data_IF_800145543466
#
_entry.id   IF_800145543466
#
_cell.length_a   1.000
_cell.length_b   1.000
_cell.length_c   1.000
_cell.angle_alpha   90.00
_cell.angle_beta   90.00
_cell.angle_gamma   90.00
#
_symmetry.space_group_name_H-M   'P 1'
#
loop_
_entity.id
_entity.type
_entity.pdbx_description
1 polymer ?
#
# COMPACT_ATOMS: atom_id res chain seq x y z
N UNK A 1 23.49 16.71 5.71
CA UNK A 1 22.00 16.94 5.83
C UNK A 1 21.60 15.63 6.79
N UNK A 2 20.76 15.93 7.97
CA UNK A 2 20.12 15.09 8.59
C UNK A 2 18.66 14.78 8.63
N UNK A 3 17.99 13.97 7.95
CA UNK A 3 16.60 13.38 8.20
C UNK A 3 16.02 12.67 9.32
N UNK A 4 14.88 13.60 9.75
CA UNK A 4 13.76 12.12 10.50
C UNK A 4 13.07 11.48 9.67
N UNK A 5 12.87 10.49 10.13
CA UNK A 5 11.52 9.88 9.31
C UNK A 5 10.80 8.96 10.52
N UNK A 6 9.57 9.54 10.62
CA UNK A 6 8.22 8.98 11.38
C UNK A 6 7.19 8.00 11.14
N UNK A 7 7.63 7.06 11.65
CA UNK A 7 6.41 5.90 11.02
C UNK A 7 6.16 5.07 12.15
N UNK A 8 4.81 4.43 11.64
CA UNK A 8 4.17 3.87 12.93
C UNK A 8 4.92 1.91 12.97
N UNK A 9 5.25 1.74 11.37
CA UNK A 9 5.84 0.48 11.44
C UNK A 9 6.74 0.95 10.19
N UNK A 10 7.53 -0.15 10.66
CA UNK A 10 9.55 -0.41 10.34
C UNK A 10 9.51 -1.78 10.74
N UNK A 11 10.53 -2.41 10.39
CA UNK A 11 11.54 -3.92 10.10
C UNK A 11 11.84 -4.06 11.98
N UNK A 12 11.85 -4.79 12.77
CA UNK A 12 11.31 -6.73 12.07
C UNK A 12 9.93 -6.61 11.74
N UNK A 13 9.08 -5.33 11.77
CA UNK A 13 7.91 -5.70 12.09
C UNK A 13 7.14 -6.63 10.51
N UNK A 14 6.64 -7.75 10.44
CA UNK A 14 6.30 -8.47 9.07
C UNK A 14 5.37 -8.06 8.72
N UNK A 15 5.21 -6.40 8.31
CA UNK A 15 4.13 -5.77 7.06
C UNK A 15 4.77 -5.13 6.28
N UNK A 16 3.53 -5.32 5.16
CA UNK A 16 4.28 -4.26 3.85
C UNK A 16 4.22 -3.10 4.49
N UNK A 17 3.45 -2.48 5.27
CA UNK A 17 3.34 -1.28 5.93
C UNK A 17 4.73 -0.78 5.85
N UNK A 18 5.52 -1.54 6.29
CA UNK A 18 7.17 -1.04 7.10
C UNK A 18 8.09 -1.27 5.81
N UNK A 19 7.76 -1.24 4.67
CA UNK A 19 8.82 -1.58 3.35
C UNK A 19 8.45 -0.32 2.79
N UNK A 20 7.43 0.95 2.45
CA UNK A 20 7.85 1.82 1.80
C UNK A 20 9.10 2.96 2.58
N UNK A 21 8.78 3.13 4.20
CA UNK A 21 9.23 4.09 4.84
C UNK A 21 10.81 3.62 4.78
N UNK A 22 11.04 1.84 4.82
CA UNK A 22 12.56 1.37 5.16
C UNK A 22 13.30 1.82 3.62
N UNK A 23 12.39 1.46 2.78
CA UNK A 23 13.02 1.93 1.09
C UNK A 23 13.28 3.41 0.84
N UNK A 24 12.66 4.44 1.89
CA UNK A 24 12.86 6.02 2.24
C UNK A 24 14.31 6.28 2.65
N UNK A 25 14.08 5.47 3.78
CA UNK A 25 15.40 5.51 4.54
C UNK A 25 17.02 4.96 4.07
N UNK A 26 16.55 3.82 3.18
CA UNK A 26 17.87 3.34 2.50
C UNK A 26 18.13 4.38 1.44
N UNK A 27 17.15 4.84 0.66
CA UNK A 27 17.46 5.87 -0.53
C UNK A 27 17.78 7.36 0.06
N UNK A 28 17.61 7.60 0.86
CA UNK A 28 17.75 9.26 1.52
C UNK A 28 19.89 8.70 1.97
N UNK A 29 19.78 7.73 2.88
CA UNK A 29 21.08 7.24 3.25
C UNK A 29 22.24 6.63 1.79
N UNK A 30 21.57 6.39 0.61
CA UNK A 30 22.63 6.14 -0.47
C UNK A 30 22.63 7.51 -1.11
N UNK A 31 22.04 8.89 -0.70
CA UNK A 31 22.35 10.19 -1.45
C UNK A 31 22.58 10.98 -0.42
N UNK A 32 23.89 10.27 0.68
CA UNK A 32 24.21 11.09 2.13
C UNK A 32 23.61 11.77 2.19
N UNK A 33 22.87 11.49 3.25
CA UNK A 33 21.93 11.94 4.26
C UNK A 33 21.84 11.17 5.73
N UNK A 34 22.39 11.50 6.23
CA UNK A 34 21.92 10.96 7.90
C UNK A 34 20.43 10.80 8.23
N UNK A 35 20.77 9.70 8.56
CA UNK A 35 19.08 9.17 8.25
C UNK A 35 19.00 8.28 9.79
N UNK A 36 17.79 9.22 10.40
CA UNK A 36 16.93 8.64 11.96
C UNK A 36 15.71 8.09 11.39
N UNK A 37 14.85 6.95 12.48
CA UNK A 37 13.57 6.35 12.21
C UNK A 37 13.07 6.38 13.72
N UNK A 38 11.70 7.19 13.25
CA UNK A 38 11.60 6.98 14.97
C UNK A 38 10.22 5.98 14.80
N UNK A 39 10.48 5.09 15.28
CA UNK A 39 8.89 4.05 15.42
C UNK A 39 8.55 3.20 16.33
N UNK A 40 7.33 2.32 16.35
CA UNK A 40 6.76 1.84 17.33
C UNK A 40 7.56 0.79 17.42
N UNK A 41 8.17 -0.08 18.70
CA UNK A 41 8.99 -1.07 18.99
C UNK A 41 7.77 -2.36 18.17
N UNK A 42 8.72 -3.28 17.53
CA UNK A 42 8.36 -4.36 17.30
C UNK A 42 9.14 -5.54 17.36
N UNK A 43 8.56 -7.00 17.83
CA UNK A 43 9.65 -8.42 17.86
C UNK A 43 9.86 -9.08 16.83
N UNK A 44 8.80 -8.78 15.77
CA UNK A 44 9.03 -9.48 14.09
C UNK A 44 7.98 -10.84 14.18
N UNK A 45 7.84 -11.03 15.13
CA UNK A 45 7.05 -12.29 15.81
C UNK A 45 5.40 -12.29 15.84
N UNK A 46 5.10 -10.72 15.56
CA UNK A 46 3.90 -10.67 16.04
C UNK A 46 2.83 -10.70 14.94
N UNK A 47 1.60 -11.85 15.50
CA UNK A 47 0.18 -11.89 14.26
C UNK A 47 -0.33 -11.20 14.14
N UNK A 48 -1.35 -10.73 13.01
CA UNK A 48 -2.45 -10.00 12.95
C UNK A 48 -2.90 -9.49 14.05
N UNK A 49 -3.55 -10.07 14.91
CA UNK A 49 -4.13 -9.73 16.34
C UNK A 49 -3.15 -8.89 17.33
N UNK A 50 -1.94 -9.23 17.75
CA UNK A 50 -0.97 -9.01 18.30
C UNK A 50 -0.48 -7.30 17.76
N UNK A 51 -0.61 -7.17 16.11
CA UNK A 51 -0.04 -6.29 15.79
C UNK A 51 -0.20 -5.00 16.14
N UNK A 52 -1.48 -4.53 16.67
CA UNK A 52 -1.97 -3.38 17.85
C UNK A 52 -2.12 -3.44 19.00
N UNK A 53 -1.25 -4.61 19.68
CA UNK A 53 -1.71 -4.77 21.31
C UNK A 53 -0.68 -3.98 21.75
N UNK A 54 -0.61 -3.70 23.16
CA UNK A 54 0.47 -2.83 23.89
C UNK A 54 1.85 -3.63 23.83
N UNK A 55 2.80 -3.00 23.76
CA UNK A 55 4.23 -3.03 23.88
C UNK A 55 5.02 -2.25 25.38
N UNK A 56 5.33 -3.02 25.99
CA UNK A 56 5.56 -1.94 26.82
C UNK A 56 7.74 -2.26 27.11
N UNK A 57 7.63 -2.56 25.51
CA UNK A 57 9.97 -2.57 25.75
C UNK A 57 10.15 -0.97 26.12
N UNK A 58 10.84 -1.07 27.12
CA UNK A 58 11.49 0.67 27.46
C UNK A 58 12.06 0.96 25.45
N UNK A 59 11.87 2.29 25.58
CA UNK A 59 12.88 2.87 24.60
C UNK A 59 14.44 2.58 24.44
N UNK A 60 14.06 1.95 22.92
CA UNK A 60 15.91 1.39 22.38
C UNK A 60 16.09 2.30 21.04
N UNK A 61 17.48 2.16 20.45
CA UNK A 61 17.80 2.44 19.19
C UNK A 61 18.93 1.63 18.99
N UNK A 62 18.73 1.52 17.99
CA UNK A 62 19.97 0.48 16.90
C UNK A 62 20.61 1.66 15.39
N UNK A 63 21.58 1.00 15.05
CA UNK A 63 22.21 1.10 13.78
C UNK A 63 21.82 0.01 12.77
N UNK A 64 21.00 0.18 11.90
CA UNK A 64 20.86 -0.60 11.07
C UNK A 64 21.75 -0.47 9.89
N UNK A 65 21.96 -1.00 9.01
CA UNK A 65 22.81 -0.83 7.65
C UNK A 65 22.84 1.24 7.47
N UNK A 66 23.42 1.72 8.12
CA UNK A 66 23.43 2.98 7.82
C UNK A 66 22.75 4.04 8.60
N UNK A 67 21.31 3.21 9.03
CA UNK A 67 20.35 4.13 9.25
C UNK A 67 19.93 3.76 10.97
N UNK A 68 19.99 4.98 11.61
CA UNK A 68 20.02 4.99 13.40
C UNK A 68 18.08 4.87 13.71
N UNK A 69 17.79 3.47 14.16
CA UNK A 69 16.51 3.28 14.19
C UNK A 69 15.99 3.86 15.75
N UNK A 70 15.06 4.30 16.64
CA UNK A 70 14.79 4.44 17.41
C UNK A 70 13.14 4.09 17.35
N UNK A 71 12.91 2.78 18.36
CA UNK A 71 12.15 2.29 18.81
C UNK A 71 11.22 2.83 20.14
N UNK A 72 10.05 3.04 19.84
CA UNK A 72 9.13 3.26 21.34
C UNK A 72 8.45 2.46 21.56
N UNK A 73 7.83 2.52 23.29
CA UNK A 73 6.83 1.62 23.43
C UNK A 73 5.88 1.65 22.96
N UNK A 74 4.58 1.10 22.83
CA UNK A 74 3.28 1.48 22.34
C UNK A 74 2.64 0.75 23.38
N UNK A 75 1.90 1.87 24.35
CA UNK A 75 1.21 1.87 25.53
C UNK A 75 -0.43 1.91 24.31
N UNK A 76 -1.36 1.10 25.18
CA UNK A 76 -2.79 1.37 24.49
C UNK A 76 -3.41 2.53 25.72
N UNK A 77 -4.08 3.75 25.36
CA UNK A 77 -4.66 4.76 25.95
C UNK A 77 -5.91 3.81 26.93
N UNK A 78 -5.85 4.59 28.07
CA UNK A 78 -7.24 4.05 28.58
C UNK A 78 -8.23 3.92 27.67
N UNK A 79 -8.42 4.08 26.84
CA UNK A 79 -9.75 4.19 25.93
C UNK A 79 -9.69 3.57 24.44
N UNK A 80 -8.20 2.82 24.38
CA UNK A 80 -7.90 1.62 23.78
C UNK A 80 -8.89 0.50 24.00
N UNK A 81 -10.07 -0.13 25.48
CA UNK A 81 -10.40 -1.05 25.47
C UNK A 81 -11.58 -0.80 25.02
N UNK A 82 -12.09 -0.27 24.27
CA UNK A 82 -13.52 -1.02 23.37
C UNK A 82 -13.45 -2.13 22.68
N UNK A 83 -12.49 -3.05 23.21
CA UNK A 83 -12.91 -4.54 23.33
C UNK A 83 -13.69 -5.19 24.87
N UNK A 84 -13.29 -4.09 25.53
CA UNK A 84 -14.05 -4.91 26.99
C UNK A 84 -15.76 -5.30 27.15
N UNK A 85 -16.07 -6.62 27.66
CA UNK A 85 -17.23 -7.08 27.12
C UNK A 85 -18.48 -5.88 28.12
N UNK A 86 -17.66 -5.85 29.27
CA UNK A 86 -18.43 -4.88 30.27
C UNK A 86 -19.23 -3.68 29.66
N UNK A 87 -17.99 -2.81 29.02
CA UNK A 87 -18.53 -1.53 28.83
C UNK A 87 -19.41 -1.82 26.73
N UNK A 88 -19.29 -2.36 26.46
CA UNK A 88 -20.20 -2.74 25.28
C UNK A 88 -21.70 -3.23 25.60
N UNK A 89 -21.42 -3.81 26.71
CA UNK A 89 -23.20 -3.67 27.12
C UNK A 89 -24.09 -2.63 28.09
N UNK A 90 -23.33 -1.73 28.37
CA UNK A 90 -23.86 -0.66 29.05
C UNK A 90 -24.36 0.54 28.05
N UNK A 91 -23.86 0.62 26.88
CA UNK A 91 -24.43 1.60 25.63
C UNK A 91 -23.45 2.46 25.54
N UNK A 92 -22.56 2.84 27.08
CA UNK A 92 -22.15 3.92 26.73
C UNK A 92 -20.31 4.50 26.23
N UNK A 93 -20.46 2.69 25.35
CA UNK A 93 -19.33 2.87 24.62
C UNK A 93 -19.18 4.35 23.35
N UNK A 94 -20.62 4.25 23.23
CA UNK A 94 -21.05 5.01 22.00
C UNK A 94 -20.84 6.43 22.28
N UNK A 95 -21.40 6.66 23.60
CA UNK A 95 -21.21 8.18 23.74
C UNK A 95 -19.41 8.55 23.83
N UNK A 96 -18.71 7.78 24.56
CA UNK A 96 -17.22 7.81 24.97
C UNK A 96 -16.64 7.82 23.33
N UNK A 97 -16.71 7.09 22.80
CA UNK A 97 -16.47 7.28 21.15
C UNK A 97 -16.38 8.47 20.45
N UNK A 98 -17.71 8.77 20.50
CA UNK A 98 -18.13 10.03 20.09
C UNK A 98 -17.45 11.32 21.09
N UNK A 99 -17.47 11.31 21.82
CA UNK A 99 -16.38 12.34 22.82
C UNK A 99 -14.60 12.12 22.50
N UNK A 100 -14.43 11.33 22.12
CA UNK A 100 -13.10 11.56 21.94
C UNK A 100 -12.67 11.50 20.49
N UNK A 101 -13.97 11.39 19.20
CA UNK A 101 -13.63 11.76 18.22
C UNK A 101 -14.13 13.16 18.11
N UNK A 102 -14.96 13.34 19.30
CA UNK A 102 -14.74 15.11 19.21
C UNK A 102 -13.69 15.82 19.45
N UNK A 103 -12.96 15.29 20.43
CA UNK A 103 -11.65 16.03 20.82
C UNK A 103 -10.13 15.09 20.05
N UNK A 104 -10.55 14.87 19.07
CA UNK A 104 -9.51 14.77 17.81
C UNK A 104 -8.53 13.58 17.84
N UNK A 105 -9.29 12.47 19.11
CA UNK A 105 -8.64 11.33 19.52
C UNK A 105 -9.02 9.85 19.14
N UNK A 106 -8.13 9.29 18.50
CA UNK A 106 -8.69 8.06 17.65
C UNK A 106 -8.19 6.89 18.02
N UNK A 107 -8.54 5.34 18.31
CA UNK A 107 -7.97 4.39 19.09
C UNK A 107 -6.54 3.96 19.57
N UNK A 108 -5.81 4.80 17.65
CA UNK A 108 -4.35 4.81 18.48
C UNK A 108 -3.38 6.18 18.84
N UNK A 109 -4.43 6.96 20.14
CA UNK A 109 -3.91 7.97 20.81
C UNK A 109 -2.81 7.61 21.05
N UNK A 110 -3.06 6.84 22.39
CA UNK A 110 -1.56 6.50 23.25
C UNK A 110 -0.20 6.65 22.11
N UNK A 111 -0.78 5.77 20.83
CA UNK A 111 0.71 6.13 20.29
C UNK A 111 1.42 7.40 20.08
N UNK A 112 0.48 8.03 19.74
CA UNK A 112 0.62 9.47 19.37
C UNK A 112 1.29 10.59 20.21
N UNK A 113 0.94 9.82 21.82
CA UNK A 113 1.18 11.02 23.14
C UNK A 113 2.18 10.30 23.58
N UNK A 114 2.63 9.09 23.28
CA UNK A 114 3.97 8.77 23.48
C UNK A 114 4.77 9.20 22.59
N UNK A 115 4.75 8.93 21.11
CA UNK A 115 5.57 9.69 20.05
C UNK A 115 6.11 10.99 20.25
N UNK A 116 4.79 11.94 20.55
CA UNK A 116 5.30 12.98 20.60
C UNK A 116 6.30 13.53 22.27
N UNK A 117 5.97 13.10 22.99
CA UNK A 117 7.48 12.64 23.97
C UNK A 117 8.50 12.55 23.30
N UNK A 118 8.69 11.38 22.77
CA UNK A 118 10.20 10.85 22.38
C UNK A 118 10.66 11.84 21.25
N UNK A 119 9.80 12.32 19.93
CA UNK A 119 9.90 13.24 19.35
C UNK A 119 10.55 14.40 19.53
N UNK A 120 9.97 14.85 20.41
CA UNK A 120 10.14 16.31 21.13
C UNK A 120 11.70 16.53 21.89
N UNK A 121 11.51 14.99 22.67
CA UNK A 121 13.19 14.83 23.21
C UNK A 121 13.97 15.10 22.17
N UNK A 122 13.75 14.05 21.08
CA UNK A 122 15.15 13.72 20.19
C UNK A 122 14.97 15.27 19.23
N UNK A 123 13.98 16.08 18.80
CA UNK A 123 13.89 17.01 18.32
C UNK A 123 15.22 18.19 19.07
N UNK A 124 15.01 18.31 20.12
CA UNK A 124 15.43 19.22 21.45
C UNK A 124 17.06 18.75 21.16
N UNK A 125 17.67 17.76 21.55
CA UNK A 125 18.76 17.08 21.68
C UNK A 125 19.24 16.79 20.31
N UNK A 126 19.06 16.89 19.46
CA UNK A 126 19.56 16.71 17.84
C UNK A 126 19.24 17.28 17.14
N UNK A 127 19.72 18.56 16.24
CA UNK A 127 19.52 19.16 14.91
C UNK A 127 18.37 18.24 13.74
N UNK A 128 17.53 18.43 13.03
CA UNK A 128 17.20 17.90 12.00
C UNK A 128 16.93 19.01 11.13
N UNK A 129 17.21 18.75 9.39
CA UNK A 129 17.04 19.53 8.42
C UNK A 129 16.18 19.48 8.26
N UNK A 130 15.03 18.30 8.01
CA UNK A 130 13.70 17.83 8.02
C UNK A 130 13.23 16.67 8.39
N UNK A 131 11.92 16.55 8.64
CA UNK A 131 11.19 15.46 8.38
C UNK A 131 10.26 14.79 7.41
N UNK A 132 10.22 13.80 7.81
CA UNK A 132 8.99 12.99 6.55
C UNK A 132 8.52 11.92 7.80
N UNK A 133 6.87 12.28 7.83
CA UNK A 133 5.97 11.44 7.96
C UNK A 133 5.19 10.50 7.59
N UNK A 134 5.24 9.44 7.92
CA UNK A 134 4.34 8.61 7.34
C UNK A 134 2.29 8.59 7.84
N UNK A 135 1.87 9.04 6.94
CA UNK A 135 0.66 9.12 7.34
C UNK A 135 -0.44 7.46 7.68
N UNK A 136 0.20 7.42 8.78
CA UNK A 136 -0.70 6.49 9.36
C UNK A 136 -0.31 5.72 11.18
N UNK A 137 -1.10 5.81 11.73
CA UNK A 137 -1.92 6.72 12.28
C UNK A 137 -2.02 8.14 12.03
N UNK A 138 -3.17 8.91 12.00
CA UNK A 138 -3.61 10.23 11.85
C UNK A 138 -3.17 11.25 12.86
N UNK A 139 -2.79 10.73 14.11
CA UNK A 139 -2.46 11.27 15.41
C UNK A 139 -1.11 11.35 15.23
N UNK A 140 -0.21 10.79 14.93
CA UNK A 140 1.23 10.55 14.18
C UNK A 140 1.46 11.73 13.59
N UNK A 141 0.69 11.67 12.54
CA UNK A 141 1.17 13.34 11.61
C UNK A 141 1.07 14.65 11.95
N UNK A 142 -0.28 14.70 13.22
CA UNK A 142 -0.50 16.01 13.91
C UNK A 142 0.37 15.81 14.86
N UNK A 143 0.86 15.25 15.89
CA UNK A 143 1.76 15.28 16.62
C UNK A 143 3.04 16.34 15.83
N UNK A 144 3.72 14.76 14.69
CA UNK A 144 4.83 15.61 14.25
C UNK A 144 4.48 17.20 13.63
N UNK A 145 2.95 17.66 12.58
CA UNK A 145 2.66 18.70 12.59
C UNK A 145 2.57 20.03 13.97
N UNK A 146 2.42 19.71 14.68
CA UNK A 146 2.28 20.56 15.95
C UNK A 146 4.09 21.12 16.45
N UNK A 147 4.76 19.62 16.57
CA UNK A 147 6.01 20.05 17.43
C UNK A 147 7.06 20.79 15.99
N UNK A 148 6.95 19.80 14.56
CA UNK A 148 7.99 20.28 13.39
C UNK A 148 7.35 22.14 13.13
N UNK A 149 6.04 22.39 13.77
CA UNK A 149 6.19 23.87 13.54
C UNK A 149 6.23 24.60 14.71
N UNK A 150 6.36 24.14 15.42
CA UNK A 150 6.71 25.16 16.79
C UNK A 150 8.43 25.15 17.57
N UNK A 151 8.92 24.62 16.38
CA UNK A 151 10.80 24.08 16.44
C UNK A 151 11.19 24.50 14.68
N UNK A 152 10.46 25.24 14.04
CA UNK A 152 10.36 25.65 12.97
C UNK A 152 11.17 24.63 12.00
N UNK A 153 10.78 23.34 11.87
CA UNK A 153 11.66 22.48 11.08
C UNK A 153 10.44 21.81 10.15
N UNK A 154 11.16 22.23 8.89
CA UNK A 154 10.57 21.82 7.50
C UNK A 154 9.96 20.23 7.81
N UNK A 155 8.87 20.14 7.36
CA UNK A 155 8.16 18.70 6.94
C UNK A 155 6.98 18.28 5.92
N UNK A 156 7.21 16.91 5.65
CA UNK A 156 6.82 16.89 4.29
C UNK A 156 5.40 15.27 5.46
N UNK A 157 4.61 14.94 4.57
CA UNK A 157 3.52 13.92 4.88
C UNK A 157 3.56 12.88 3.34
N UNK A 158 4.01 11.92 4.18
CA UNK A 158 3.78 10.33 2.97
C UNK A 158 2.47 9.62 3.23
N UNK A 159 1.56 10.18 2.30
CA UNK A 159 0.03 9.56 2.10
C UNK A 159 0.19 8.14 1.45
N UNK A 160 0.87 7.10 2.14
CA UNK A 160 0.54 5.86 1.42
C UNK A 160 -0.57 5.41 1.31
N UNK A 161 -1.69 5.62 2.43
CA UNK A 161 -3.14 4.85 1.97
C UNK A 161 -4.11 6.35 2.15
N UNK A 162 -5.10 6.58 1.84
CA UNK A 162 -5.89 7.63 2.49
C UNK A 162 -6.37 6.93 4.15
N UNK A 163 -6.44 8.45 4.82
CA UNK A 163 -6.53 8.12 6.16
C UNK A 163 -7.83 7.74 6.69
N UNK A 164 -9.02 7.04 5.74
CA UNK A 164 -10.11 6.40 6.05
C UNK A 164 -10.67 5.67 4.25
N UNK A 165 -10.78 4.56 4.75
CA UNK A 165 -11.51 3.92 3.19
C UNK A 165 -12.47 4.22 2.37
N UNK A 166 -13.09 4.68 3.26
CA UNK A 166 -14.54 5.39 2.59
C UNK A 166 -14.23 6.37 1.80
N UNK A 167 -12.78 7.27 1.79
CA UNK A 167 -12.30 8.10 0.59
C UNK A 167 -12.23 7.74 -0.46
N UNK A 168 -12.02 6.57 -0.78
CA UNK A 168 -11.57 6.11 -1.67
C UNK A 168 -13.06 5.58 -2.49
N UNK A 169 -13.92 5.70 -2.12
CA UNK A 169 -15.25 5.81 -2.88
C UNK A 169 -15.45 6.54 -4.16
N UNK A 170 -15.89 6.19 -4.65
CA UNK A 170 -16.37 6.59 -6.18
C UNK A 170 -17.96 7.73 -6.15
N UNK A 171 -18.94 6.56 -5.11
CA UNK A 171 -19.89 7.15 -4.60
C UNK A 171 -20.37 7.40 -2.98
N UNK A 172 -20.04 8.76 -2.80
CA UNK A 172 -20.47 9.26 -1.37
C UNK A 172 -21.99 8.71 -0.58
N UNK A 173 -22.68 8.44 -1.15
CA UNK A 173 -23.82 8.10 -0.99
C UNK A 173 -23.82 6.88 -0.04
N UNK A 174 -23.10 5.75 -0.13
CA UNK A 174 -22.96 4.50 0.38
C UNK A 174 -22.29 4.58 1.66
N UNK A 175 -21.72 6.03 2.02
CA UNK A 175 -21.01 6.21 3.43
C UNK A 175 -22.16 6.43 4.19
N UNK A 176 -22.32 5.46 5.07
CA UNK A 176 -23.54 6.06 6.52
C UNK A 176 -23.43 7.41 7.32
N UNK A 177 -24.30 7.55 7.83
CA UNK A 177 -23.76 8.92 8.57
C UNK A 177 -23.12 8.84 9.39
N UNK A 178 -23.04 8.15 10.56
CA UNK A 178 -22.02 7.76 11.71
C UNK A 178 -20.35 8.31 10.92
N UNK A 179 -20.22 7.56 9.56
CA UNK A 179 -18.68 7.39 9.26
C UNK A 179 -18.57 8.68 8.45
N UNK A 180 -19.90 9.74 8.25
CA UNK A 180 -19.92 10.84 7.12
C UNK A 180 -19.43 11.45 8.72
N UNK A 181 -19.82 11.90 9.46
CA UNK A 181 -19.41 12.56 10.74
C UNK A 181 -17.78 12.28 11.28
N UNK A 182 -17.69 11.47 11.40
CA UNK A 182 -16.39 11.28 11.72
C UNK A 182 -15.42 11.09 10.37
N UNK A 183 -15.88 10.79 9.18
CA UNK A 183 -14.63 11.35 7.94
C UNK A 183 -14.65 13.14 8.16
N UNK A 184 -15.52 13.93 8.59
CA UNK A 184 -15.92 15.66 8.67
C UNK A 184 -14.75 16.12 9.52
N UNK A 185 -14.74 15.13 10.67
CA UNK A 185 -14.14 15.22 11.96
C UNK A 185 -12.85 15.30 11.72
N UNK A 186 -12.41 14.02 10.70
CA UNK A 186 -11.02 13.25 10.55
C UNK A 186 -10.30 14.17 9.33
N UNK A 187 -11.51 14.98 8.31
CA UNK A 187 -10.96 15.99 7.62
C UNK A 187 -10.39 17.06 8.22
N UNK A 188 -11.30 17.76 9.18
CA UNK A 188 -10.98 18.94 9.76
C UNK A 188 -9.66 19.35 10.53
N UNK A 189 -9.37 17.85 11.50
CA UNK A 189 -7.88 17.60 12.09
C UNK A 189 -6.88 17.71 11.18
N UNK A 190 -6.98 17.13 10.00
CA UNK A 190 -5.69 16.75 8.77
C UNK A 190 -5.58 18.29 8.12
N UNK A 191 -6.57 18.92 8.17
CA UNK A 191 -6.38 20.32 7.29
C UNK A 191 -4.93 21.28 7.48
N UNK A 192 -4.89 21.68 9.03
CA UNK A 192 -4.14 21.80 9.21
C UNK A 192 -2.67 21.81 8.64
N UNK A 193 -2.20 20.37 9.52
CA UNK A 193 -1.51 19.49 9.14
C UNK A 193 -0.31 19.27 7.50
N UNK A 194 -2.01 18.99 6.67
CA UNK A 194 -1.63 19.16 5.37
C UNK A 194 -1.50 20.54 4.78
N UNK A 195 -1.81 21.90 5.27
CA UNK A 195 -1.54 22.93 5.11
C UNK A 195 -0.33 23.48 5.31
N UNK A 196 -0.05 23.34 6.60
CA UNK A 196 1.00 23.86 7.14
C UNK A 196 2.47 22.62 6.61
N UNK A 197 2.66 21.39 5.91
CA UNK A 197 3.56 20.76 5.38
C UNK A 197 4.33 21.38 4.07
N UNK A 198 5.23 20.88 3.92
CA UNK A 198 5.68 21.40 3.36
C UNK A 198 5.77 20.83 1.52
N UNK A 199 5.35 19.59 1.79
CA UNK A 199 4.84 18.49 0.62
C UNK A 199 3.92 17.33 1.35
N UNK A 200 2.96 17.20 0.96
CA UNK A 200 2.34 15.81 0.63
C UNK A 200 2.39 14.74 -0.60
N UNK A 201 2.58 13.69 0.03
CA UNK A 201 3.46 12.71 -1.12
C UNK A 201 2.68 11.79 -1.44
N UNK A 202 2.14 10.79 -2.38
CA UNK A 202 1.12 9.85 -2.30
C UNK A 202 1.41 9.18 -3.68
N UNK A 203 1.00 7.66 -3.50
CA UNK A 203 0.94 7.23 -4.69
C UNK A 203 0.15 7.79 -6.23
N UNK A 204 -0.74 8.53 -5.78
CA UNK A 204 -1.68 8.71 -7.10
C UNK A 204 -1.98 10.54 -7.29
N UNK A 205 -1.91 10.99 -8.13
CA UNK A 205 -3.05 12.54 -7.68
C UNK A 205 -4.15 12.28 -7.55
N UNK A 206 -4.79 11.58 -7.68
CA UNK A 206 -6.13 11.34 -7.54
C UNK A 206 -6.35 10.67 -6.31
N UNK A 207 -5.68 10.15 -5.31
CA UNK A 207 -5.23 10.14 -3.55
C UNK A 207 -5.23 11.75 -3.44
N UNK A 208 -3.78 12.33 -4.02
CA UNK A 208 -3.95 13.96 -3.33
C UNK A 208 -5.14 14.65 -3.20
N UNK A 209 -5.94 14.64 -4.36
CA UNK A 209 -6.87 15.23 -4.86
C UNK A 209 -8.12 14.60 -3.41
N UNK A 210 -8.59 13.58 -3.62
CA UNK A 210 -9.24 13.10 -2.42
C UNK A 210 -8.76 13.55 -1.06
N UNK A 211 -7.32 13.65 -1.01
CA UNK A 211 -7.38 14.12 0.30
C UNK A 211 -7.13 15.75 0.12
N UNK A 212 -7.59 16.41 -0.53
CA UNK A 212 -7.66 18.09 -0.79
C UNK A 212 -6.35 19.12 -0.37
N UNK A 213 -5.49 18.22 -1.03
CA UNK A 213 -3.90 18.54 -1.09
C UNK A 213 -3.93 19.70 -1.72
N UNK A 214 -3.39 21.04 -1.46
CA UNK A 214 -3.30 22.63 -2.37
C UNK A 214 -1.93 21.64 -3.43
N UNK A 215 -2.60 22.15 -4.86
CA UNK A 215 -1.67 21.47 -5.77
C UNK A 215 -0.42 21.57 -6.32
N UNK A 216 0.39 22.72 -5.47
CA UNK A 216 1.32 23.19 -5.12
C UNK A 216 2.42 22.37 -4.40
N UNK A 217 1.51 21.51 -3.71
CA UNK A 217 2.31 20.70 -2.42
C UNK A 217 2.33 19.03 -2.96
N UNK A 218 1.20 18.79 -3.70
CA UNK A 218 1.16 17.40 -4.36
C UNK A 218 2.47 16.96 -4.80
N UNK A 219 2.90 16.00 -4.13
CA UNK A 219 4.10 14.95 -4.92
C UNK A 219 3.95 13.64 -4.94
N UNK A 220 3.96 13.34 -6.47
CA UNK A 220 3.95 11.65 -6.53
C UNK A 220 4.99 10.61 -6.57
N UNK A 221 4.95 10.03 -5.65
CA UNK A 221 6.12 8.65 -5.48
C UNK A 221 5.25 7.46 -5.60
N UNK A 222 5.16 6.46 -6.39
CA UNK A 222 4.52 5.02 -6.51
C UNK A 222 5.14 3.93 -5.53
N UNK A 223 4.89 2.82 -5.12
CA UNK A 223 5.59 2.00 -4.52
C UNK A 223 6.73 1.16 -5.63
N UNK A 224 6.37 1.34 -6.86
CA UNK A 224 7.32 0.73 -8.15
C UNK A 224 7.62 -0.53 -7.82
N UNK A 225 8.27 -1.22 -8.90
CA UNK A 225 9.46 -2.50 -8.69
C UNK A 225 10.82 -2.44 -8.48
N UNK A 226 11.26 -3.86 -7.72
CA UNK A 226 12.93 -3.74 -7.96
C UNK A 226 13.44 -4.87 -8.88
N UNK A 227 13.87 -3.46 -9.96
CA UNK A 227 14.54 -3.75 -10.65
C UNK A 227 15.68 -5.19 -10.91
N UNK A 228 16.89 -4.86 -9.35
CA UNK A 228 17.66 -5.64 -9.62
C UNK A 228 17.31 -6.85 -8.82
N UNK A 229 15.93 -7.11 -8.61
CA UNK A 229 15.26 -8.61 -8.37
C UNK A 229 14.78 -8.96 -9.97
N UNK A 230 14.64 -7.95 -10.49
CA UNK A 230 14.01 -8.74 -11.55
C UNK A 230 15.20 -8.91 -12.78
N UNK A 231 16.25 -8.06 -12.92
CA UNK A 231 17.29 -8.62 -13.52
C UNK A 231 17.77 -9.86 -13.50
N UNK A 232 17.98 -10.29 -12.23
CA UNK A 232 18.57 -11.72 -11.85
C UNK A 232 17.48 -12.91 -12.45
N UNK A 233 15.97 -12.52 -12.50
CA UNK A 233 15.63 -13.51 -13.03
C UNK A 233 15.78 -13.80 -14.99
N UNK A 234 15.40 -15.68 -15.15
CA UNK A 234 15.22 -15.59 -15.90
C UNK A 234 14.18 -15.32 -16.90
N UNK A 235 13.54 -14.90 -17.94
CA UNK A 235 11.90 -14.91 -18.65
C UNK A 235 12.43 -15.95 -19.45
N UNK A 236 12.04 -17.32 -18.96
CA UNK A 236 11.66 -17.91 -19.43
C UNK A 236 10.00 -18.56 -19.16
N UNK A 237 9.06 -18.41 -19.87
CA UNK A 237 7.52 -18.89 -19.93
C UNK A 237 7.47 -20.14 -20.44
N UNK A 238 6.88 -21.37 -19.54
CA UNK A 238 6.92 -22.32 -19.91
C UNK A 238 6.03 -22.22 -21.50
N UNK A 239 6.06 -22.89 -22.51
CA UNK A 239 5.81 -22.82 -23.68
C UNK A 239 4.82 -24.15 -24.03
N UNK A 240 4.54 -24.79 -22.85
CA UNK A 240 3.95 -25.58 -22.57
C UNK A 240 2.69 -25.91 -22.49
N UNK A 241 2.44 -24.99 -21.57
CA UNK A 241 1.37 -24.46 -20.33
C UNK A 241 0.62 -22.79 -20.53
N UNK A 242 -0.28 -22.73 -21.12
CA UNK A 242 -0.84 -21.51 -20.63
C UNK A 242 -1.25 -20.90 -19.81
N UNK A 243 -0.15 -20.12 -18.49
CA UNK A 243 -0.17 -19.73 -17.74
C UNK A 243 -0.76 -18.47 -16.97
N UNK A 244 -2.24 -18.41 -16.26
CA UNK A 244 -2.43 -17.15 -15.76
C UNK A 244 -2.03 -17.36 -14.14
N UNK A 245 -1.53 -16.27 -13.50
CA UNK A 245 -0.96 -15.93 -12.44
C UNK A 245 -1.45 -14.94 -11.95
N UNK A 246 -1.84 -15.38 -10.78
CA UNK A 246 -2.85 -13.92 -9.81
C UNK A 246 -2.10 -14.11 -8.45
N UNK A 247 -0.93 -13.03 -8.34
CA UNK A 247 -0.36 -12.95 -6.52
C UNK A 247 -0.57 -12.17 -5.99
N UNK A 248 -0.67 -12.22 -4.55
CA UNK A 248 -1.14 -11.73 -3.35
C UNK A 248 -2.38 -11.89 -3.31
N UNK A 249 -3.13 -11.07 -2.07
CA UNK A 249 -4.36 -10.69 -1.22
C UNK A 249 -5.11 -10.53 -2.17
N UNK A 250 -6.54 -11.36 -2.12
CA UNK A 250 -7.86 -10.47 -2.48
C UNK A 250 -8.73 -10.27 -1.56
N UNK A 251 -9.34 -9.18 -2.08
CA UNK A 251 -9.77 -8.44 -1.07
C UNK A 251 -11.25 -8.04 -1.84
N UNK A 252 -12.52 -7.70 -0.58
CA UNK A 252 -13.70 -7.48 -1.35
C UNK A 252 -14.57 -8.47 -1.97
N UNK A 253 -16.02 -9.21 -1.29
CA UNK A 253 -16.43 -10.46 -1.82
C UNK A 253 -17.09 -9.89 -2.82
N UNK A 254 -17.57 -9.10 -3.48
CA UNK A 254 -18.48 -8.57 -4.30
C UNK A 254 -17.42 -8.54 -6.03
N UNK A 255 -16.55 -7.94 -5.19
CA UNK A 255 -15.47 -7.55 -6.43
C UNK A 255 -14.96 -8.89 -6.83
N UNK A 256 -15.01 -10.02 -5.99
CA UNK A 256 -13.91 -11.21 -5.55
C UNK A 256 -15.08 -11.87 -6.76
N UNK A 257 -16.44 -11.66 -6.72
CA UNK A 257 -17.33 -12.49 -7.41
C UNK A 257 -17.62 -12.61 -8.87
N UNK A 258 -17.27 -10.95 -9.04
CA UNK A 258 -16.93 -10.36 -11.07
C UNK A 258 -15.83 -11.14 -11.12
N UNK A 259 -14.61 -10.72 -10.81
CA UNK A 259 -13.48 -11.83 -11.18
C UNK A 259 -13.39 -13.26 -11.13
N UNK A 260 -13.90 -13.58 -10.11
CA UNK A 260 -14.09 -15.22 -10.40
C UNK A 260 -14.75 -15.86 -11.43
N UNK A 261 -15.97 -15.31 -12.10
CA UNK A 261 -17.02 -15.44 -13.01
C UNK A 261 -16.25 -15.08 -14.57
N UNK A 262 -15.18 -13.89 -14.28
CA UNK A 262 -14.32 -13.83 -15.64
C UNK A 262 -13.50 -15.48 -15.83
N UNK A 263 -13.14 -15.42 -14.80
CA UNK A 263 -12.31 -16.82 -14.85
C UNK A 263 -13.06 -18.30 -15.29
N UNK A 264 -13.79 -18.45 -14.24
CA UNK A 264 -15.12 -19.38 -14.93
C UNK A 264 -15.61 -19.46 -15.60
N UNK A 265 -15.79 -18.09 -16.72
CA UNK A 265 -16.35 -18.38 -18.28
C UNK A 265 -15.34 -18.52 -18.88
N UNK A 266 -14.09 -18.56 -18.75
CA UNK A 266 -12.88 -18.56 -19.70
C UNK A 266 -12.59 -20.21 -19.99
N UNK A 267 -12.22 -20.62 -18.28
CA UNK A 267 -12.03 -22.52 -18.15
C UNK A 267 -13.21 -23.47 -18.26
N UNK A 268 -14.75 -22.89 -18.34
CA UNK A 268 -15.61 -23.52 -18.57
C UNK A 268 -15.74 -24.08 -20.25
N UNK A 269 -14.89 -23.82 -21.12
CA UNK A 269 -14.70 -24.05 -22.28
C UNK A 269 -13.75 -25.65 -22.60
N UNK A 270 -13.47 -25.84 -21.15
CA UNK A 270 -13.01 -27.48 -21.31
C UNK A 270 -11.33 -27.55 -22.61
N UNK A 271 -10.68 -26.04 -22.22
CA UNK A 271 -9.50 -25.96 -23.17
C UNK A 271 -7.84 -26.79 -22.27
N UNK A 272 -7.38 -26.81 -23.00
CA UNK A 272 -6.11 -28.12 -22.78
C UNK A 272 -4.79 -27.37 -22.65
N UNK A 273 -4.24 -27.83 -21.76
CA UNK A 273 -2.73 -27.09 -21.09
C UNK A 273 -3.16 -25.83 -20.48
N UNK A 274 -4.05 -25.40 -20.04
CA UNK A 274 -4.23 -24.46 -19.20
C UNK A 274 -4.13 -24.41 -17.56
N UNK A 275 -2.96 -24.01 -17.01
CA UNK A 275 -3.17 -23.45 -15.82
C UNK A 275 -3.31 -22.15 -14.96
N UNK A 276 -4.19 -22.09 -14.35
CA UNK A 276 -4.31 -20.92 -13.49
C UNK A 276 -3.94 -20.82 -11.47
N UNK A 277 -3.06 -20.10 -11.72
CA UNK A 277 -2.45 -20.34 -10.30
C UNK A 277 -3.09 -18.77 -9.11
N UNK A 278 -3.02 -19.33 -8.20
CA UNK A 278 -3.56 -18.05 -7.32
C UNK A 278 -2.38 -18.17 -5.86
N UNK A 279 -1.47 -17.35 -6.22
CA UNK A 279 -0.36 -17.19 -4.88
C UNK A 279 -0.78 -16.35 -3.76
N UNK A 280 -1.18 -17.24 -2.26
CA UNK A 280 -1.49 -16.11 -1.14
C UNK A 280 -2.46 -15.10 -1.01
N UNK A 281 -3.36 -16.19 -2.12
CA UNK A 281 -4.98 -15.18 -2.48
C UNK A 281 -5.58 -15.21 -1.22
N UNK A 282 -5.73 -15.27 0.25
CA UNK A 282 -5.97 -14.28 1.39
C UNK A 282 -6.36 -15.12 2.45
N UNK A 283 -7.45 -15.25 3.42
CA UNK A 283 -7.77 -16.09 4.48
C UNK A 283 -8.57 -17.27 3.93
N UNK A 284 -8.55 -17.91 4.79
CA UNK A 284 -9.44 -19.61 4.18
C UNK A 284 -10.92 -19.09 3.77
N UNK A 285 -11.82 -18.49 3.86
CA UNK A 285 -12.75 -17.76 3.59
C UNK A 285 -12.45 -17.50 1.99
N UNK A 286 -11.78 -16.86 1.90
CA UNK A 286 -11.54 -16.68 0.05
C UNK A 286 -11.06 -17.81 -0.75
N UNK A 287 -9.96 -18.43 -0.23
CA UNK A 287 -9.66 -19.87 -0.34
C UNK A 287 -11.01 -20.58 -1.00
N UNK A 288 -11.79 -21.23 0.10
CA UNK A 288 -13.14 -21.48 -0.46
C UNK A 288 -13.77 -21.02 -1.13
N UNK A 289 -14.41 -19.88 -1.44
CA UNK A 289 -14.70 -18.84 -2.59
C UNK A 289 -14.30 -19.55 -4.08
N UNK A 290 -12.77 -19.04 -4.05
CA UNK A 290 -11.96 -19.72 -5.12
C UNK A 290 -12.42 -21.17 -5.76
N UNK A 291 -12.26 -22.32 -4.81
CA UNK A 291 -12.97 -23.50 -4.90
C UNK A 291 -14.08 -23.71 -5.30
N UNK A 292 -14.84 -23.21 -4.88
CA UNK A 292 -16.39 -23.43 -4.85
C UNK A 292 -16.75 -22.82 -6.65
N UNK A 293 -16.41 -21.44 -6.95
CA UNK A 293 -16.13 -20.45 -7.90
C UNK A 293 -15.43 -21.23 -9.00
N UNK A 294 -14.38 -22.07 -8.77
CA UNK A 294 -13.56 -22.98 -10.19
C UNK A 294 -13.29 -23.99 -9.84
N UNK A 295 -14.24 -25.16 -9.96
CA UNK A 295 -14.24 -26.39 -9.48
C UNK A 295 -13.29 -26.85 -10.58
N UNK A 296 -12.22 -26.47 -11.20
CA UNK A 296 -11.27 -27.09 -12.25
C UNK A 296 -10.05 -27.92 -11.68
N UNK A 297 -9.46 -28.95 -12.26
CA UNK A 297 -8.29 -29.36 -12.16
C UNK A 297 -6.83 -28.33 -12.68
N UNK A 298 -7.20 -27.87 -13.22
CA UNK A 298 -6.15 -26.85 -13.94
C UNK A 298 -6.14 -25.17 -12.86
N UNK A 299 -7.39 -25.22 -12.13
CA UNK A 299 -6.88 -24.22 -10.94
C UNK A 299 -6.20 -24.81 -9.31
N UNK A 300 -5.15 -23.76 -9.41
CA UNK A 300 -4.23 -24.44 -7.96
C UNK A 300 -4.17 -23.00 -7.49
N UNK A 301 -3.93 -23.39 -6.02
CA UNK A 301 -3.72 -22.44 -5.06
C UNK A 301 -2.43 -22.79 -4.09
N UNK A 302 -1.99 -21.66 -3.94
CA UNK A 302 -0.60 -21.72 -2.52
C UNK A 302 -1.11 -20.98 -1.79
N UNK A 303 -1.95 -21.89 -0.62
CA UNK A 303 -2.58 -20.89 0.00
C UNK A 303 -1.70 -19.99 1.31
N UNK A 304 -0.52 -19.97 1.39
CA UNK A 304 0.72 -19.58 2.17
C UNK A 304 1.66 -18.51 1.22
N UNK A 305 2.06 -17.17 2.08
CA UNK A 305 3.07 -16.64 1.39
C UNK A 305 4.17 -17.44 0.81
N UNK A 306 4.67 -16.95 -0.47
CA UNK A 306 5.90 -17.76 -0.89
C UNK A 306 6.66 -16.56 -1.01
N UNK A 307 8.13 -16.79 -0.51
CA UNK A 307 9.33 -15.19 -0.88
C UNK A 307 9.17 -14.49 -2.07
N UNK A 308 9.62 -13.14 -2.06
CA UNK A 308 9.41 -12.37 -2.80
C UNK A 308 9.95 -13.02 -4.12
N UNK A 309 11.12 -13.06 -4.29
CA UNK A 309 12.28 -14.03 -5.76
C UNK A 309 11.35 -14.91 -6.07
N UNK A 310 10.38 -15.96 -6.14
CA UNK A 310 9.70 -17.05 -5.88
C UNK A 310 8.47 -16.70 -6.86
N UNK A 311 8.03 -15.40 -5.97
CA UNK A 311 6.47 -14.57 -6.51
C UNK A 311 6.82 -14.59 -7.85
N UNK A 312 8.42 -13.35 -7.64
CA UNK A 312 8.54 -12.75 -9.77
C UNK A 312 9.16 -14.08 -9.95
N UNK A 313 9.34 -15.49 -10.16
CA UNK A 313 9.79 -16.54 -10.90
C UNK A 313 8.65 -16.81 -11.14
N UNK A 314 7.22 -17.03 -10.60
CA UNK A 314 5.98 -17.27 -11.46
C UNK A 314 5.91 -16.18 -11.92
N UNK A 315 5.82 -15.12 -12.00
CA UNK A 315 5.23 -13.73 -12.97
C UNK A 315 6.13 -13.88 -14.25
N UNK A 316 7.18 -13.87 -13.91
CA UNK A 316 8.09 -14.10 -15.12
C UNK A 316 7.94 -15.19 -16.20
N UNK A 317 7.56 -16.34 -15.68
CA UNK A 317 6.69 -17.75 -15.89
C UNK A 317 5.81 -17.29 -16.54
N UNK A 318 4.63 -16.79 -16.33
CA UNK A 318 3.42 -16.54 -16.78
C UNK A 318 3.13 -16.03 -18.16
N UNK A 319 2.18 -16.68 -18.91
CA UNK A 319 1.41 -16.16 -19.98
C UNK A 319 0.68 -15.08 -20.16
N UNK A 320 -0.02 -14.94 -18.85
CA UNK A 320 -0.74 -13.79 -18.48
C UNK A 320 -0.98 -13.66 -16.44
N UNK A 321 -0.69 -12.50 -16.51
CA UNK A 321 -0.95 -12.21 -14.97
C UNK A 321 -2.12 -11.25 -15.09
N UNK A 322 -3.21 -12.30 -14.04
CA UNK A 322 -4.50 -11.33 -13.95
C UNK A 322 -4.32 -10.68 -12.53
N UNK A 323 -4.85 -9.50 -12.53
CA UNK A 323 -5.28 -8.67 -11.57
C UNK A 323 -6.72 -8.50 -11.16
N UNK A 324 -6.99 -8.18 -10.04
CA UNK A 324 -7.94 -8.24 -9.40
C UNK A 324 -8.39 -6.69 -8.95
N UNK A 325 -9.03 -5.89 -9.48
CA UNK A 325 -9.21 -4.47 -9.71
C UNK A 325 -10.04 -4.09 -8.48
N UNK A 326 -10.23 -2.70 -8.79
CA UNK A 326 -10.93 -2.37 -7.48
C UNK A 326 -12.02 -0.95 -7.91
N UNK A 327 -13.07 -1.60 -8.98
CA UNK A 327 -14.63 -0.84 -9.11
C UNK A 327 -15.48 -0.42 -8.14
N UNK A 328 -15.72 1.07 -8.26
CA UNK A 328 -16.46 1.98 -7.10
C UNK A 328 -15.13 2.30 -6.46
N UNK A 329 -13.72 2.37 -6.59
CA UNK A 329 -12.69 2.94 -5.38
C UNK A 329 -12.08 3.85 -6.68
N UNK A 330 -11.69 5.02 -6.62
CA UNK A 330 -10.66 5.71 -6.64
C UNK A 330 -9.13 5.89 -6.31
N UNK A 331 -7.99 5.92 -6.81
CA UNK A 331 -6.74 6.45 -6.38
C UNK A 331 -6.10 5.71 -5.52
N UNK A 332 -6.40 4.22 -5.88
CA UNK A 332 -5.81 3.06 -5.07
C UNK A 332 -4.90 1.99 -6.05
N UNK A 333 -3.67 2.24 -5.73
CA UNK A 333 -2.81 1.50 -6.66
C UNK A 333 -2.45 0.36 -5.81
N UNK A 334 -2.34 -1.01 -6.07
CA UNK A 334 -1.58 -1.64 -5.21
C UNK A 334 -0.30 -2.11 -5.44
N UNK A 335 0.83 -2.62 -4.76
CA UNK A 335 2.17 -2.43 -4.91
C UNK A 335 2.23 -3.13 -6.18
N UNK A 336 1.43 -4.34 -6.60
CA UNK A 336 2.23 -5.75 -7.23
C UNK A 336 1.67 -5.30 -8.36
N UNK A 337 1.00 -4.47 -9.25
CA UNK A 337 0.63 -3.36 -10.63
C UNK A 337 2.19 -3.49 -10.96
N UNK A 338 3.23 -2.71 -10.07
CA UNK A 338 4.17 -2.20 -10.61
C UNK A 338 4.67 -3.79 -10.73
N UNK A 339 4.93 -4.44 -10.22
CA UNK A 339 5.68 -5.88 -10.48
C UNK A 339 5.31 -6.49 -11.64
N UNK A 340 3.91 -6.24 -11.96
CA UNK A 340 3.03 -6.51 -12.84
C UNK A 340 3.27 -5.94 -14.44
N UNK A 341 3.69 -4.64 -14.22
CA UNK A 341 3.86 -3.65 -15.37
C UNK A 341 5.72 -4.25 -16.07
N UNK A 342 6.41 -4.68 -15.02
CA UNK A 342 7.82 -4.96 -15.02
C UNK A 342 8.24 -6.19 -15.72
N UNK A 343 7.50 -7.01 -15.75
CA UNK A 343 7.41 -8.29 -16.51
C UNK A 343 7.03 -8.55 -17.66
N UNK A 344 6.85 -7.51 -18.50
CA UNK A 344 6.32 -7.41 -19.66
C UNK A 344 5.29 -8.52 -20.21
N UNK A 345 4.28 -8.98 -19.49
CA UNK A 345 3.43 -9.83 -19.65
C UNK A 345 2.01 -9.17 -20.11
N UNK A 346 1.33 -9.82 -20.51
CA UNK A 346 -0.14 -9.50 -20.58
C UNK A 346 -0.83 -8.94 -19.17
N UNK A 347 -1.47 -8.32 -18.90
CA UNK A 347 -1.90 -8.14 -17.49
C UNK A 347 -3.38 -7.97 -17.92
N UNK A 348 -4.38 -8.72 -17.47
CA UNK A 348 -5.76 -8.91 -17.60
C UNK A 348 -6.02 -8.46 -16.24
N UNK A 349 -7.49 -7.18 -16.68
CA UNK A 349 -7.95 -6.79 -15.22
C UNK A 349 -9.34 -6.93 -14.66
N UNK A 350 -9.63 -7.17 -14.19
CA UNK A 350 -10.77 -7.58 -14.02
C UNK A 350 -11.65 -7.50 -12.28
N UNK A 351 -12.60 -6.28 -11.81
CA UNK A 351 -12.99 -5.25 -12.69
C UNK A 351 -12.55 -4.03 -12.81
N UNK A 352 -12.13 -3.37 -14.11
CA UNK A 352 -11.56 -2.13 -13.91
C UNK A 352 -12.06 -0.95 -13.42
N UNK A 353 -10.88 -0.54 -12.76
CA UNK A 353 -10.85 1.02 -11.93
C UNK A 353 -12.00 1.92 -12.50
N UNK A 354 -11.77 1.89 -13.81
CA UNK A 354 -11.65 3.27 -14.48
C UNK A 354 -10.92 4.64 -13.50
N UNK A 355 -9.39 4.18 -13.38
CA UNK A 355 -8.76 5.48 -12.56
C UNK A 355 -7.18 5.04 -13.07
N UNK A 356 -6.65 5.15 -11.91
CA UNK A 356 -5.00 5.29 -11.87
C UNK A 356 -4.49 3.85 -12.40
N UNK A 357 -5.40 2.69 -11.94
CA UNK A 357 -4.40 1.15 -12.96
C UNK A 357 -4.87 0.98 -14.45
N UNK A 358 -6.27 1.66 -14.44
CA UNK A 358 -6.43 1.59 -16.20
C UNK A 358 -5.69 2.95 -17.11
N UNK A 359 -5.33 3.90 -16.33
CA UNK A 359 -4.84 4.75 -17.21
C UNK A 359 -3.20 4.02 -17.22
N UNK A 360 -2.34 3.64 -16.22
CA UNK A 360 -1.17 2.99 -16.10
C UNK A 360 -1.06 1.58 -16.76
N UNK A 361 -2.24 1.02 -17.87
CA UNK A 361 -2.07 0.06 -18.33
C UNK A 361 -2.04 0.35 -19.79
N UNK A 362 -2.96 1.60 -20.12
CA UNK A 362 -2.38 2.07 -21.27
C UNK A 362 -1.62 3.07 -21.48
N UNK A 363 -0.88 3.73 -20.50
CA UNK A 363 0.25 4.53 -21.04
C UNK A 363 1.70 3.49 -21.00
N UNK A 364 1.30 1.90 -20.44
CA UNK A 364 2.98 1.50 -20.35
C UNK A 364 2.27 -0.09 -21.54
N UNK A 365 1.13 -0.27 -22.17
CA UNK A 365 0.76 -0.86 -22.99
C UNK A 365 1.11 -2.29 -22.92
N UNK A 366 0.68 -2.45 -21.50
CA UNK A 366 1.51 -3.75 -20.56
C UNK A 366 -0.12 -5.08 -20.83
N UNK A 367 -1.24 -4.10 -21.06
CA UNK A 367 -2.65 -5.11 -20.57
C UNK A 367 -3.89 -4.63 -21.00
N UNK A 368 -5.05 -5.33 -20.72
CA UNK A 368 -6.24 -4.46 -20.76
C UNK A 368 -7.42 -4.80 -19.69
N UNK A 369 -7.91 -3.97 -18.90
CA UNK A 369 -8.90 -3.86 -17.93
C UNK A 369 -10.32 -4.17 -18.75
N UNK A 370 -11.45 -4.69 -17.99
CA UNK A 370 -12.92 -5.15 -18.42
C UNK A 370 -14.12 -4.82 -17.24
N UNK A 371 -14.68 -4.30 -17.15
CA UNK A 371 -15.99 -3.63 -16.66
C UNK A 371 -17.04 -5.20 -16.89
N UNK A 372 -16.50 -5.99 -17.52
CA UNK A 372 -17.58 -7.06 -17.99
C UNK A 372 -16.92 -8.55 -17.85
N UNK A 373 -17.83 -9.35 -17.43
CA UNK A 373 -16.54 -10.67 -17.21
C UNK A 373 -16.92 -11.32 -18.25
N UNK A 374 -18.09 -11.62 -19.48
CA UNK A 374 -18.07 -12.15 -20.51
C UNK A 374 -16.84 -11.47 -21.47
N UNK A 375 -16.74 -10.44 -21.95
CA UNK A 375 -15.98 -9.80 -22.51
C UNK A 375 -14.53 -10.05 -22.44
N UNK A 376 -14.27 -9.64 -20.75
CA UNK A 376 -13.11 -10.30 -20.19
C UNK A 376 -12.51 -11.48 -20.71
N UNK A 377 -13.13 -12.79 -20.68
CA UNK A 377 -12.92 -13.96 -20.99
C UNK A 377 -13.01 -14.30 -22.27
N UNK A 378 -13.70 -13.56 -23.50
CA UNK A 378 -13.39 -13.75 -24.31
C UNK A 378 -12.10 -13.06 -24.84
N UNK A 379 -11.44 -11.95 -24.04
CA UNK A 379 -9.71 -11.75 -24.12
C UNK A 379 -9.35 -12.42 -23.87
N UNK A 380 -9.22 -13.71 -22.64
CA UNK A 380 -8.22 -14.41 -22.51
C UNK A 380 -8.31 -15.64 -23.40
N UNK A 381 -9.71 -16.07 -24.29
CA UNK A 381 -9.34 -17.24 -25.31
C UNK A 381 -8.86 -16.49 -26.42
N UNK A 382 -8.77 -14.82 -26.69
CA UNK A 382 -7.99 -14.08 -27.81
C UNK A 382 -6.27 -14.52 -27.70
N UNK A 383 -5.60 -14.57 -26.21
CA UNK A 383 -4.77 -14.76 -25.80
C UNK A 383 -4.40 -16.37 -25.87
N UNK A 384 -5.24 -16.90 -25.61
CA UNK A 384 -4.69 -18.46 -25.27
C UNK A 384 -4.53 -19.37 -26.84
N UNK A 385 -5.69 -18.39 -28.14
CA UNK A 385 -5.47 -18.69 -29.60
C UNK A 385 -4.38 -18.33 -30.01
N UNK A 386 -3.69 -17.56 -29.57
CA UNK A 386 -2.59 -16.63 -29.78
C UNK A 386 -1.86 -17.72 -29.52
N UNK A 387 -1.47 -18.23 -28.17
CA UNK A 387 -0.83 -18.85 -27.42
C UNK A 387 -0.44 -20.33 -28.37
N UNK A 388 -1.76 -21.14 -28.59
CA UNK A 388 -1.40 -22.25 -29.23
C UNK A 388 -1.06 -22.45 -30.58
N UNK A 389 -0.93 -21.38 -31.46
CA UNK A 389 -0.62 -20.75 -32.73
C UNK A 389 0.79 -21.02 -32.50
N UNK A 390 1.55 -19.47 -31.86
CA UNK A 390 2.84 -18.70 -31.32
C UNK A 390 3.48 -19.54 -30.31
N UNK A 391 2.89 -20.97 -29.55
CA UNK A 391 3.96 -20.78 -28.25
C UNK A 391 4.08 -19.56 -27.23
N UNK A 392 3.98 -18.43 -27.54
CA UNK A 392 3.58 -17.45 -26.38
C UNK A 392 2.87 -16.54 -26.82
N UNK A 393 1.92 -15.82 -25.58
CA UNK A 393 1.50 -14.25 -25.76
C UNK A 393 1.92 -13.27 -25.93
N UNK A 394 2.32 -12.49 -27.29
CA UNK A 394 3.07 -11.56 -27.83
C UNK A 394 2.80 -10.46 -26.64
N UNK A 395 3.49 -9.61 -26.42
CA UNK A 395 2.86 -7.84 -25.82
C UNK A 395 4.48 -7.03 -26.36
N UNK A 396 3.85 -5.68 -26.58
CA UNK A 396 4.66 -4.68 -26.74
C UNK A 396 4.71 -3.78 -25.83
N UNK A 397 5.62 -3.87 -24.54
CA UNK A 397 5.12 -3.14 -24.06
C UNK A 397 5.83 -1.66 -23.73
N UNK A 398 5.62 -0.36 -23.55
CA UNK A 398 5.97 1.05 -23.17
C UNK A 398 7.22 1.11 -22.32
N UNK A 399 8.57 0.25 -22.73
CA UNK A 399 9.70 0.29 -21.62
C UNK A 399 10.07 1.13 -21.04
N UNK A 400 9.79 2.68 -21.95
CA UNK A 400 10.50 4.08 -21.53
C UNK A 400 9.88 4.61 -19.87
N UNK A 401 8.57 4.22 -20.50
CA UNK A 401 7.20 4.92 -19.31
C UNK A 401 7.32 3.63 -17.95
N UNK A 402 7.91 2.26 -18.28
CA UNK A 402 8.10 1.40 -17.35
C UNK A 402 8.66 1.74 -16.75
N UNK A 403 10.19 2.45 -17.09
CA UNK A 403 11.44 2.38 -16.45
C UNK A 403 11.25 3.51 -15.26
N UNK A 404 10.21 4.58 -15.35
CA UNK A 404 9.71 5.61 -14.75
C UNK A 404 9.28 5.52 -13.27
N UNK A 405 8.66 4.11 -13.09
CA UNK A 405 8.21 3.66 -12.56
C UNK A 405 9.32 1.99 -11.17
N UNK A 406 10.61 2.25 -11.99
CA UNK A 406 11.73 1.56 -11.02
C UNK A 406 11.72 2.40 -9.17
N UNK A 407 11.93 1.32 -8.61
CA UNK A 407 12.26 1.98 -7.06
C UNK A 407 13.66 3.14 -7.17
N UNK A 408 14.47 2.91 -8.27
CA UNK A 408 15.61 3.42 -8.02
C UNK A 408 15.06 5.24 -8.31
N UNK A 409 14.34 5.36 -9.22
CA UNK A 409 13.37 6.02 -9.87
C UNK A 409 12.73 7.03 -8.88
N UNK A 410 11.97 5.94 -8.04
CA UNK A 410 11.15 6.86 -6.73
C UNK A 410 12.27 6.92 -6.13
N UNK A 411 13.24 6.77 -5.98
CA UNK A 411 14.36 7.14 -4.25
C UNK A 411 15.02 8.44 -4.81
N UNK A 412 15.14 8.44 -6.47
CA UNK A 412 15.81 10.05 -6.69
C UNK A 412 14.50 10.86 -7.00
N UNK A 413 13.47 10.73 -6.88
CA UNK A 413 12.49 11.63 -6.63
C UNK A 413 12.40 12.13 -5.29
N UNK A 414 12.26 10.82 -4.08
CA UNK A 414 12.28 11.35 -2.52
C UNK A 414 13.42 11.93 -2.12
N UNK A 415 14.63 11.63 -3.29
CA UNK A 415 15.55 12.64 -2.65
C UNK A 415 15.46 13.95 -2.94
N UNK A 416 15.16 14.33 -4.01
CA UNK A 416 14.74 15.70 -5.02
C UNK A 416 14.06 16.21 -3.40
N UNK A 417 12.39 15.83 -3.49
CA UNK A 417 11.52 16.45 -2.72
C UNK A 417 12.56 16.79 -1.28
N UNK A 418 13.09 16.20 -0.31
CA UNK A 418 13.49 15.80 0.57
C UNK A 418 14.72 17.33 0.42
N UNK A 419 15.70 17.66 -0.32
CA UNK A 419 16.49 18.13 -1.09
C UNK A 419 15.55 19.85 -1.30
N UNK A 420 14.42 19.73 -1.64
CA UNK A 420 13.92 21.06 -1.96
C UNK A 420 13.23 21.57 -0.47
N UNK A 421 12.76 20.60 0.56
CA UNK A 421 12.71 21.46 1.53
C UNK A 421 13.79 22.19 2.21
N UNK A 422 14.95 21.34 2.34
CA UNK A 422 16.26 22.26 3.23
C UNK A 422 16.75 23.33 2.30
N UNK A 423 16.43 23.62 1.16
CA UNK A 423 16.94 24.55 0.61
C UNK A 423 16.78 25.52 0.68
N UNK A 424 15.51 26.53 1.59
CA UNK A 424 15.48 27.55 1.82
C UNK A 424 15.68 28.35 3.41
N UNK A 425 16.29 27.13 3.90
CA UNK A 425 16.49 27.44 5.56
C UNK A 425 18.34 27.67 5.52
N UNK A 426 18.78 28.01 4.41
CA UNK A 426 20.41 28.79 4.22
C UNK A 426 20.19 30.10 3.96
#
# INVERSE_FOLDING_TARGET
MKILIVTYTYPPAKSVNGFRPLYFARAMEQYGWKVEVLTRHFTGSESFDEYNRPNHTPYSYTLESGVMVHRVPHHNSWFGYYNWPGMRSLGLWKLIYFTQLLCGRTTQESYSKWIGYYLKHLLKSTPYDAILVESGPTNLVRAVARIASTLRIPYSIDFRDAYYHEMYLKDPSKIGFSKKIKLGLEKYYMRRPITSAHYCISLSSTLLNILQVPPGKQKVIVNGYDEVAWSKLKNNPDADIFSIIIAGTLYDREILKIFLEGLQLFLSKGLKKVEVLFIAPGPPSVIERIREALPFDDVKILPTRISYEATLEHMAAAQVLAYHGWKGYSGYPSAKIYEYIRSGKKIWILPADGDVIDALLLETQTGKSFTDPGIAAQQLHVWYDEWVIKGEVTNTPNWEIIQRHSRQVQSEKINQIVSAMTQGLK
#
